data_IF_316803121355
#
_entry.id   IF_316803121355
#
_cell.length_a   1.000
_cell.length_b   1.000
_cell.length_c   1.000
_cell.angle_alpha   90.00
_cell.angle_beta   90.00
_cell.angle_gamma   90.00
#
_symmetry.space_group_name_H-M   'P 1'
#
loop_
_entity.id
_entity.type
_entity.pdbx_description
1 polymer ?
#
# COMPACT_ATOMS: atom_id res chain seq x y z
N UNK A 1 18.33 7.86 10.03
CA UNK A 1 17.51 8.92 9.80
C UNK A 1 16.76 8.59 11.32
N UNK A 2 16.41 9.71 12.40
CA UNK A 2 15.47 9.07 13.71
C UNK A 2 14.66 9.39 13.24
N UNK A 3 13.37 8.83 12.90
CA UNK A 3 11.84 8.81 12.56
C UNK A 3 11.20 8.42 14.47
N UNK A 4 11.09 9.89 15.20
CA UNK A 4 10.36 9.55 16.00
C UNK A 4 10.04 8.35 17.23
N UNK A 5 9.93 9.11 18.16
CA UNK A 5 9.43 7.76 19.32
C UNK A 5 8.30 7.06 19.48
N UNK A 6 8.01 6.03 18.69
CA UNK A 6 6.98 5.42 17.82
C UNK A 6 7.10 3.97 18.25
N UNK A 7 5.92 3.08 18.65
CA UNK A 7 6.23 1.78 18.64
C UNK A 7 6.50 1.64 16.67
N UNK A 8 7.90 0.72 16.44
CA UNK A 8 8.06 0.75 15.16
C UNK A 8 6.87 -0.48 14.80
N UNK A 9 6.05 -0.41 13.76
CA UNK A 9 5.38 -1.29 12.98
C UNK A 9 6.52 -1.76 12.01
N UNK A 10 7.05 -1.30 10.85
CA UNK A 10 8.08 -1.65 9.65
C UNK A 10 9.15 -1.53 9.77
N UNK A 11 10.12 -1.98 9.61
CA UNK A 11 11.54 -1.15 9.51
C UNK A 11 11.69 -1.68 7.91
N UNK A 12 12.47 -1.09 7.27
CA UNK A 12 13.43 -1.23 6.02
C UNK A 12 14.69 -0.89 6.23
N UNK A 13 15.50 -1.94 6.05
CA UNK A 13 17.25 -1.48 6.19
C UNK A 13 17.87 -1.74 4.65
N UNK A 14 18.69 -0.68 3.86
CA UNK A 14 19.28 -0.54 3.27
C UNK A 14 18.87 -2.00 1.94
N UNK A 15 17.71 -1.69 1.68
CA UNK A 15 17.41 -2.63 0.19
C UNK A 15 18.10 -1.93 -0.88
N UNK A 16 18.07 -3.33 -1.43
CA UNK A 16 18.75 -3.32 -2.93
C UNK A 16 18.19 -4.07 -3.94
N UNK A 17 17.58 -4.00 -5.10
CA UNK A 17 16.94 -4.24 -5.65
C UNK A 17 17.18 -3.86 -7.62
N UNK A 18 17.75 -5.22 -7.86
CA UNK A 18 18.59 -5.08 -9.61
C UNK A 18 17.54 -5.85 -10.52
N UNK A 19 17.21 -5.33 -11.92
CA UNK A 19 16.38 -6.43 -12.35
C UNK A 19 17.43 -6.62 -13.82
N UNK A 20 17.33 -7.58 -14.40
CA UNK A 20 18.29 -7.87 -15.85
C UNK A 20 17.51 -7.52 -16.76
N UNK A 21 17.57 -6.40 -17.78
CA UNK A 21 17.02 -5.82 -19.27
C UNK A 21 17.29 -6.15 -20.14
N UNK A 22 16.27 -7.56 -20.36
CA UNK A 22 17.42 -8.20 -22.21
C UNK A 22 17.06 -7.25 -23.30
N UNK A 23 16.49 -6.21 -23.05
CA UNK A 23 16.47 -5.40 -24.12
C UNK A 23 18.25 -4.19 -24.14
N UNK A 24 18.27 -3.95 -23.04
CA UNK A 24 19.65 -3.53 -22.86
C UNK A 24 20.87 -3.98 -22.48
N UNK A 25 20.55 -5.48 -22.40
CA UNK A 25 21.82 -6.44 -21.91
C UNK A 25 22.54 -6.00 -20.98
N UNK A 26 21.39 -5.26 -19.57
CA UNK A 26 22.38 -5.19 -18.62
C UNK A 26 21.40 -4.95 -17.55
N UNK A 27 22.05 -5.04 -16.18
CA UNK A 27 21.20 -5.01 -14.93
C UNK A 27 21.15 -3.78 -14.63
N UNK A 28 19.33 -3.17 -14.32
CA UNK A 28 19.11 -1.94 -14.35
C UNK A 28 18.95 -2.01 -12.62
N UNK A 29 19.34 -0.93 -11.59
CA UNK A 29 18.96 -0.83 -10.24
C UNK A 29 17.59 -0.51 -10.39
N UNK A 30 16.77 -0.58 -9.63
CA UNK A 30 15.52 -0.50 -9.61
C UNK A 30 14.97 0.21 -7.96
N UNK A 31 15.76 -0.13 -6.79
CA UNK A 31 16.15 0.14 -5.36
C UNK A 31 17.57 0.24 -4.93
N UNK A 32 18.20 1.19 -4.45
CA UNK A 32 19.04 0.99 -4.30
C UNK A 32 19.89 1.69 -3.12
N UNK A 33 19.69 0.81 -1.84
CA UNK A 33 19.94 1.63 -0.28
C UNK A 33 18.89 2.25 0.00
N UNK A 34 18.16 1.70 -0.41
CA UNK A 34 16.68 2.17 0.73
C UNK A 34 16.39 1.86 1.91
N UNK A 35 16.21 3.02 2.92
CA UNK A 35 15.50 2.71 4.41
C UNK A 35 15.15 3.54 4.94
N UNK A 36 13.99 3.20 5.52
CA UNK A 36 12.98 3.91 6.52
C UNK A 36 12.30 2.97 7.77
N UNK A 37 11.53 3.64 8.34
CA UNK A 37 10.45 2.59 9.48
C UNK A 37 8.99 3.73 9.00
N UNK A 38 8.00 2.86 9.99
CA UNK A 38 6.77 3.17 9.43
C UNK A 38 6.23 2.78 10.77
N UNK A 39 5.74 3.82 11.92
CA UNK A 39 5.45 3.74 13.32
C UNK A 39 4.01 3.10 13.06
N UNK A 40 3.33 2.55 14.65
CA UNK A 40 1.96 2.59 14.65
C UNK A 40 1.37 3.59 14.22
N UNK A 41 -0.20 3.74 13.99
CA UNK A 41 -1.06 3.96 12.97
C UNK A 41 -0.29 5.48 12.18
N UNK A 42 1.33 5.63 11.88
CA UNK A 42 1.19 6.24 10.94
C UNK A 42 1.25 6.00 9.39
N UNK A 43 0.70 6.98 8.82
CA UNK A 43 0.46 6.74 7.57
C UNK A 43 1.81 7.78 6.64
N UNK A 44 2.38 6.92 5.85
CA UNK A 44 3.61 7.12 5.25
C UNK A 44 3.05 6.97 3.70
N UNK A 45 3.52 8.63 3.54
CA UNK A 45 3.78 8.85 1.91
C UNK A 45 4.80 8.00 0.78
N UNK A 46 4.74 7.53 0.02
CA UNK A 46 5.70 7.36 -0.78
C UNK A 46 5.66 7.77 -2.18
N UNK A 47 6.44 9.30 -2.90
CA UNK A 47 5.89 9.79 -3.96
C UNK A 47 7.29 9.67 -4.78
N UNK A 48 6.67 10.23 -6.24
CA UNK A 48 8.16 10.05 -7.68
C UNK A 48 7.87 9.89 -8.61
N UNK A 49 8.12 9.93 -9.90
CA UNK A 49 8.27 9.49 -10.93
C UNK A 49 7.80 8.40 -11.22
N UNK A 50 7.11 7.60 -12.33
CA UNK A 50 7.17 6.80 -12.90
C UNK A 50 8.08 5.94 -13.07
N UNK A 51 8.79 4.87 -12.61
CA UNK A 51 10.14 4.32 -12.30
C UNK A 51 10.88 4.27 -11.18
N UNK A 52 10.74 5.22 -10.43
CA UNK A 52 11.53 5.53 -9.32
C UNK A 52 11.67 4.37 -8.49
N UNK A 53 11.24 3.63 -8.51
CA UNK A 53 11.20 2.31 -7.50
C UNK A 53 10.17 1.90 -6.69
N UNK A 54 9.31 2.70 -6.44
CA UNK A 54 8.45 3.04 -5.37
C UNK A 54 7.64 1.19 -5.26
N UNK A 55 6.71 1.31 -6.65
CA UNK A 55 6.42 -0.20 -6.77
C UNK A 55 7.24 -1.73 -6.43
N UNK A 56 8.53 -1.25 -6.55
CA UNK A 56 9.60 -2.14 -6.27
C UNK A 56 9.42 -2.37 -4.82
N UNK A 57 9.92 -1.20 -4.17
CA UNK A 57 10.22 -1.37 -2.46
C UNK A 57 8.51 -1.74 -1.95
N UNK A 58 7.14 -1.09 -2.16
CA UNK A 58 6.20 -2.43 -1.77
C UNK A 58 6.37 -3.69 -2.40
N UNK A 59 6.77 -4.28 -3.43
CA UNK A 59 6.86 -5.55 -3.76
C UNK A 59 7.26 -6.39 -2.89
N UNK A 60 8.90 -5.89 -2.48
CA UNK A 60 9.99 -6.32 -1.71
C UNK A 60 9.53 -6.50 0.21
N UNK A 61 8.85 -5.04 0.36
CA UNK A 61 8.04 -5.47 1.33
C UNK A 61 6.69 -6.21 1.75
N UNK A 62 6.37 -6.54 0.49
CA UNK A 62 5.24 -7.76 0.80
C UNK A 62 5.38 -8.79 0.60
N UNK A 63 7.36 -8.96 0.07
CA UNK A 63 7.34 -10.48 0.36
C UNK A 63 6.97 -11.07 -1.31
N UNK A 64 6.47 -10.47 -2.22
CA UNK A 64 6.32 -11.02 -3.70
C UNK A 64 7.25 -10.81 -4.50
N UNK A 65 8.56 -10.53 -4.28
CA UNK A 65 9.54 -10.72 -5.06
C UNK A 65 10.92 -10.19 -3.70
N UNK A 66 11.84 -11.35 -3.76
CA UNK A 66 12.99 -11.04 -2.69
C UNK A 66 13.77 -9.71 -3.30
N UNK A 67 14.45 -9.00 -2.13
CA UNK A 67 15.39 -8.25 -2.25
C UNK A 67 17.14 -8.62 -2.45
N UNK A 68 18.19 -7.92 -2.95
CA UNK A 68 19.30 -8.52 -3.41
C UNK A 68 20.18 -8.41 -1.83
N UNK A 69 20.10 -7.26 -1.33
CA UNK A 69 20.62 -7.04 0.09
C UNK A 69 19.74 -6.00 0.44
N UNK A 70 19.94 -6.15 1.77
CA UNK A 70 19.01 -5.33 2.95
C UNK A 70 18.08 -6.29 3.81
N UNK A 71 17.39 -6.06 4.50
CA UNK A 71 16.46 -6.64 5.14
C UNK A 71 14.83 -5.78 5.03
N UNK A 72 13.92 -6.34 6.07
CA UNK A 72 12.33 -6.25 6.26
C UNK A 72 12.10 -6.82 7.82
N UNK A 73 11.82 -5.63 8.71
CA UNK A 73 11.49 -6.02 9.66
C UNK A 73 9.78 -6.32 9.99
N UNK A 74 9.12 -6.78 10.52
CA UNK A 74 7.68 -6.47 11.07
C UNK A 74 7.24 -6.31 12.35
N UNK A 75 7.11 -5.68 13.03
CA UNK A 75 7.39 -5.20 14.69
C UNK A 75 8.54 -5.90 15.24
N UNK A 76 9.49 -5.39 14.53
CA UNK A 76 11.09 -5.85 15.31
C UNK A 76 11.20 -6.94 15.08
N UNK A 77 10.61 -7.50 14.61
CA UNK A 77 11.00 -9.40 14.31
C UNK A 77 11.65 -9.30 12.41
N UNK A 78 12.96 -9.85 12.39
CA UNK A 78 13.20 -9.73 10.62
C UNK A 78 12.17 -11.19 9.73
N UNK A 79 11.87 -10.74 8.58
CA UNK A 79 10.95 -11.76 8.07
C UNK A 79 12.18 -11.92 6.88
N UNK A 80 11.91 -13.75 6.46
CA UNK A 80 12.30 -13.69 5.36
C UNK A 80 11.63 -14.31 4.57
N UNK A 81 12.43 -14.05 3.25
CA UNK A 81 11.56 -14.71 1.88
C UNK A 81 12.09 -16.16 1.71
N UNK A 82 11.00 -17.12 1.22
CA UNK A 82 9.76 -16.50 1.43
C UNK A 82 8.72 -16.22 2.68
N UNK A 83 8.39 -15.53 2.93
CA UNK A 83 7.44 -15.09 4.02
C UNK A 83 6.55 -15.85 4.77
N UNK A 84 6.73 -16.26 5.94
CA UNK A 84 5.40 -17.05 6.80
C UNK A 84 4.33 -16.73 6.53
N UNK A 85 3.03 -17.48 6.68
CA UNK A 85 2.01 -17.21 6.93
C UNK A 85 1.53 -16.24 7.78
N UNK A 86 1.96 -16.11 8.59
CA UNK A 86 1.67 -15.46 9.99
C UNK A 86 2.28 -13.74 9.93
N UNK A 87 3.01 -13.42 9.05
CA UNK A 87 3.33 -12.46 8.09
C UNK A 87 2.52 -11.86 7.66
N UNK A 88 1.90 -12.25 6.52
CA UNK A 88 0.44 -11.81 5.49
C UNK A 88 -0.67 -11.54 6.46
N UNK A 89 -1.06 -11.98 8.07
CA UNK A 89 -1.97 -11.80 8.55
C UNK A 89 -2.02 -10.07 9.27
N UNK A 90 -0.54 -9.65 9.09
CA UNK A 90 0.02 -8.31 9.60
C UNK A 90 -0.11 -7.17 8.55
N UNK A 91 0.24 -7.58 7.46
CA UNK A 91 0.68 -6.71 6.05
C UNK A 91 -0.28 -7.52 5.14
N UNK A 92 -0.86 -6.31 5.11
CA UNK A 92 -1.62 -6.28 3.12
C UNK A 92 -1.52 -5.56 2.16
N UNK A 93 -1.82 -5.80 1.35
CA UNK A 93 -1.89 -4.78 0.15
C UNK A 93 -3.24 -4.92 -1.22
N UNK A 94 -3.56 -3.50 -1.65
CA UNK A 94 -4.26 -3.39 -2.24
C UNK A 94 -3.03 -2.89 -3.43
N UNK A 95 -3.78 -3.41 -4.52
CA UNK A 95 -3.04 -3.08 -5.50
C UNK A 95 -3.51 -1.60 -6.38
N UNK A 96 -3.18 -1.08 -7.62
CA UNK A 96 -3.29 0.00 -8.30
C UNK A 96 -4.40 -0.73 -9.01
N UNK A 97 -4.32 -1.87 -9.75
CA UNK A 97 -5.34 -2.42 -10.99
C UNK A 97 -6.26 -3.72 -9.77
N UNK A 98 -7.53 -3.20 -9.56
CA UNK A 98 -8.24 -3.77 -8.08
C UNK A 98 -8.86 -5.11 -8.60
N UNK A 99 -8.84 -5.33 -10.07
CA UNK A 99 -9.39 -6.58 -10.61
C UNK A 99 -8.39 -7.63 -10.50
N UNK A 100 -6.96 -7.46 -10.24
CA UNK A 100 -5.88 -8.37 -10.08
C UNK A 100 -6.00 -8.99 -8.65
N UNK A 101 -6.64 -8.52 -7.74
CA UNK A 101 -6.75 -8.60 -6.18
C UNK A 101 -7.67 -9.60 -6.48
N UNK A 102 -8.77 -10.55 -7.40
CA UNK A 102 -9.66 -11.76 -7.64
C UNK A 102 -9.47 -12.04 -8.56
N UNK A 103 -10.10 -13.41 -8.06
CA UNK A 103 -10.17 -14.56 -9.61
C UNK A 103 -11.49 -14.26 -10.33
N UNK A 104 -11.45 -13.86 -11.22
CA UNK A 104 -11.95 -13.58 -12.00
C UNK A 104 -13.51 -14.27 -12.46
N UNK A 105 -13.05 -15.35 -12.22
CA UNK A 105 -14.49 -16.72 -12.12
C UNK A 105 -14.83 -16.80 -10.74
N UNK A 106 -14.44 -16.55 -9.68
CA UNK A 106 -15.29 -15.96 -8.48
C UNK A 106 -16.21 -14.83 -8.20
N UNK A 107 -17.21 -15.24 -7.23
CA UNK A 107 -18.05 -13.57 -7.29
C UNK A 107 -16.96 -13.44 -5.87
N UNK A 108 -17.53 -11.99 -5.11
CA UNK A 108 -16.83 -11.29 -4.34
C UNK A 108 -16.86 -12.54 -3.03
N UNK A 109 -17.76 -12.93 -2.71
CA UNK A 109 -18.27 -13.70 -1.81
C UNK A 109 -17.03 -14.70 -1.82
N UNK A 110 -16.92 -15.85 -2.72
CA UNK A 110 -16.10 -16.74 -2.68
C UNK A 110 -14.91 -15.87 -2.50
N UNK A 111 -14.20 -14.89 -2.94
CA UNK A 111 -12.93 -14.36 -2.57
C UNK A 111 -13.00 -14.01 -1.51
N UNK A 112 -13.72 -13.61 -1.01
CA UNK A 112 -13.45 -13.30 0.63
C UNK A 112 -13.85 -14.46 1.40
N UNK A 113 -14.74 -15.32 1.36
CA UNK A 113 -14.55 -16.76 2.32
C UNK A 113 -13.29 -17.24 2.01
N UNK A 114 -12.79 -17.25 0.78
CA UNK A 114 -11.19 -17.97 0.59
C UNK A 114 -10.26 -17.74 1.56
N UNK A 115 -10.12 -16.25 1.60
CA UNK A 115 -9.47 -15.10 2.48
C UNK A 115 -9.69 -15.45 4.21
N UNK A 116 -10.67 -15.12 4.26
CA UNK A 116 -11.11 -15.69 5.27
C UNK A 116 -10.62 -17.23 6.28
N UNK A 117 -10.73 -17.88 5.51
CA UNK A 117 -10.89 -19.45 5.67
C UNK A 117 -9.46 -19.88 5.64
N UNK A 118 -8.59 -19.53 5.10
CA UNK A 118 -6.90 -19.39 5.04
C UNK A 118 -6.56 -19.39 6.03
N UNK A 119 -7.07 -17.92 6.97
CA UNK A 119 -6.58 -18.06 8.18
C UNK A 119 -7.37 -18.41 9.60
N UNK A 120 -8.10 -19.04 9.21
CA UNK A 120 -9.32 -19.88 10.22
C UNK A 120 -10.59 -19.69 10.37
N UNK A 121 -11.12 -18.62 9.81
CA UNK A 121 -12.44 -18.18 10.42
C UNK A 121 -13.35 -18.59 8.86
N UNK A 122 -14.75 -19.36 9.09
CA UNK A 122 -14.83 -20.69 8.51
C UNK A 122 -16.14 -20.26 8.87
N UNK A 123 -17.53 -20.51 7.68
CA UNK A 123 -18.50 -21.34 8.52
C UNK A 123 -19.51 -20.00 8.61
N UNK A 124 -20.62 -19.65 9.51
CA UNK A 124 -21.38 -17.88 9.91
C UNK A 124 -20.76 -17.38 9.74
N UNK A 125 -19.16 -17.58 11.12
CA UNK A 125 -18.60 -16.41 10.93
C UNK A 125 -18.08 -15.67 9.71
N UNK A 126 -17.32 -16.43 8.65
CA UNK A 126 -16.58 -15.82 7.76
C UNK A 126 -18.36 -15.47 6.30
N UNK A 127 -19.01 -15.46 6.88
CA UNK A 127 -20.08 -15.62 6.00
C UNK A 127 -20.34 -13.50 6.65
N UNK A 128 -21.11 -13.61 8.22
CA UNK A 128 -21.11 -12.03 8.96
C UNK A 128 -19.50 -10.81 8.71
N UNK A 129 -18.93 -11.70 8.59
CA UNK A 129 -17.32 -10.98 8.49
C UNK A 129 -17.28 -10.17 6.94
N UNK A 130 -17.49 -10.90 6.17
CA UNK A 130 -18.08 -10.84 4.52
C UNK A 130 -18.96 -9.49 4.39
N UNK A 131 -20.18 -9.81 5.05
CA UNK A 131 -21.37 -8.53 5.26
C UNK A 131 -21.18 -7.73 5.70
N UNK A 132 -20.28 -7.28 6.85
CA UNK A 132 -19.49 -6.31 7.66
C UNK A 132 -18.36 -5.68 7.17
N UNK A 133 -17.78 -6.46 6.12
CA UNK A 133 -16.73 -6.01 5.78
C UNK A 133 -17.17 -4.56 4.30
N UNK A 134 -17.86 -5.53 3.70
CA UNK A 134 -18.43 -5.23 2.14
C UNK A 134 -19.09 -3.28 2.91
N UNK A 135 -20.10 -3.45 3.88
CA UNK A 135 -20.76 -2.46 4.29
C UNK A 135 -20.03 -1.11 4.94
N UNK A 136 -18.69 -1.74 5.51
CA UNK A 136 -17.37 -0.62 5.93
C UNK A 136 -17.25 -0.29 4.92
N UNK A 137 -16.93 -0.50 3.50
CA UNK A 137 -16.25 -0.23 2.32
C UNK A 137 -17.29 0.85 1.97
N UNK A 138 -18.41 0.60 2.45
CA UNK A 138 -19.71 1.41 1.32
C UNK A 138 -20.00 1.00 0.51
N UNK A 139 -20.32 -0.68 0.33
CA UNK A 139 -20.98 -1.68 -0.68
C UNK A 139 -21.87 -2.16 -0.01
N UNK A 140 -23.26 -2.65 -0.65
CA UNK A 140 -24.16 -2.83 -0.69
C UNK A 140 -24.13 -4.60 -0.49
N UNK A 141 -24.47 -5.43 0.35
CA UNK A 141 -24.21 -6.30 0.77
C UNK A 141 -24.35 -7.68 -0.69
N UNK A 142 -25.25 -7.20 -1.18
CA UNK A 142 -26.00 -7.98 -2.55
C UNK A 142 -24.68 -8.05 -3.55
N UNK A 143 -23.87 -7.30 -3.10
CA UNK A 143 -22.56 -7.17 -4.31
C UNK A 143 -21.44 -8.68 -4.15
N UNK A 144 -21.13 -8.78 -2.68
CA UNK A 144 -20.99 -10.31 -2.47
C UNK A 144 -21.44 -11.39 -3.66
N UNK A 145 -22.67 -11.37 -4.28
CA UNK A 145 -22.85 -12.29 -5.30
C UNK A 145 -22.33 -11.91 -6.27
N UNK A 146 -22.03 -10.87 -6.78
CA UNK A 146 -21.14 -10.22 -7.68
C UNK A 146 -19.78 -10.77 -8.34
N UNK A 147 -19.55 -10.71 -9.25
CA UNK A 147 -18.38 -11.47 -9.93
C UNK A 147 -17.45 -9.70 -10.12
N UNK A 148 -15.99 -9.56 -9.87
CA UNK A 148 -15.19 -8.77 -10.09
C UNK A 148 -15.62 -7.54 -11.39
N UNK A 149 -15.73 -8.58 -12.52
CA UNK A 149 -15.82 -7.72 -13.57
C UNK A 149 -17.58 -7.18 -14.10
N UNK A 150 -18.31 -7.39 -13.21
CA UNK A 150 -19.59 -6.84 -12.64
C UNK A 150 -19.41 -5.36 -12.17
N UNK A 151 -18.49 -5.22 -10.93
CA UNK A 151 -18.22 -3.98 -10.63
C UNK A 151 -17.73 -2.84 -11.45
N UNK A 152 -18.10 -1.71 -11.11
CA UNK A 152 -17.17 -0.49 -11.48
C UNK A 152 -15.55 -0.13 -11.05
N UNK A 153 -14.55 0.14 -11.20
CA UNK A 153 -13.43 0.64 -11.00
C UNK A 153 -13.57 0.39 -9.81
N UNK A 154 -14.30 1.56 -9.18
CA UNK A 154 -14.08 2.07 -7.16
C UNK A 154 -14.87 1.44 -7.13
N UNK A 155 -15.74 0.92 -6.79
CA UNK A 155 -16.76 -0.61 -6.41
C UNK A 155 -15.79 -1.71 -6.17
N UNK A 156 -14.35 -1.92 -7.56
CA UNK A 156 -14.00 -3.04 -7.05
C UNK A 156 -12.66 -2.86 -6.11
N UNK A 157 -12.56 -1.56 -6.37
CA UNK A 157 -11.07 -1.04 -5.33
C UNK A 157 -11.53 -1.37 -3.67
N UNK A 158 -13.12 -0.72 -3.45
CA UNK A 158 -13.68 -0.91 -2.09
C UNK A 158 -13.70 -2.57 -2.04
N UNK A 159 -14.41 -3.36 -3.08
CA UNK A 159 -13.99 -4.48 -2.41
C UNK A 159 -12.53 -5.45 -2.25
N UNK A 160 -11.68 -5.10 -3.04
CA UNK A 160 -9.71 -5.27 -2.60
C UNK A 160 -9.82 -4.64 -1.01
N UNK A 161 -10.15 -3.28 -0.68
CA UNK A 161 -9.90 -2.77 0.35
C UNK A 161 -10.92 -3.75 1.45
N UNK A 162 -11.40 -4.02 1.43
CA UNK A 162 -12.72 -5.23 1.60
C UNK A 162 -12.09 -6.49 1.98
N UNK A 163 -11.38 -6.69 1.17
CA UNK A 163 -10.50 -8.04 1.08
C UNK A 163 -9.19 -8.01 2.04
N UNK A 164 -8.48 -6.93 1.73
CA UNK A 164 -7.35 -6.89 2.69
C UNK A 164 -7.82 -5.95 3.83
N UNK A 165 -8.82 -5.80 4.14
CA UNK A 165 -9.27 -5.70 5.52
C UNK A 165 -9.87 -6.90 6.48
N UNK A 166 -10.21 -7.96 5.93
CA UNK A 166 -10.44 -9.28 6.51
C UNK A 166 -9.58 -9.65 7.35
N UNK A 167 -8.77 -9.43 7.24
CA UNK A 167 -7.17 -10.08 8.60
C UNK A 167 -7.39 -8.96 9.37
N UNK A 168 -7.88 -7.70 9.51
CA UNK A 168 -7.56 -6.66 10.39
C UNK A 168 -6.04 -6.55 9.90
N UNK A 169 -5.40 -6.31 9.25
CA UNK A 169 -3.81 -5.78 9.11
C UNK A 169 -3.62 -4.62 10.34
N UNK A 170 -1.96 -5.06 10.56
CA UNK A 170 -1.51 -4.03 11.23
C UNK A 170 -1.03 -3.19 10.33
N UNK A 171 -0.50 -3.51 9.27
CA UNK A 171 0.04 -2.38 7.98
C UNK A 171 -0.95 -3.00 6.49
N UNK A 172 -1.28 -1.90 6.17
CA UNK A 172 -1.43 -1.68 4.90
C UNK A 172 -0.95 -1.10 3.58
N UNK A 173 -0.82 -1.38 2.69
CA UNK A 173 0.18 -1.07 1.33
C UNK A 173 -0.38 -1.13 0.65
N UNK A 174 -0.58 0.73 0.17
CA UNK A 174 -1.75 0.98 -0.78
C UNK A 174 -0.95 1.18 -2.25
N UNK A 175 -0.64 0.58 -3.26
CA UNK A 175 -0.06 1.06 -4.36
C UNK A 175 -0.72 1.82 -5.46
N UNK A 176 -0.71 2.66 -5.52
CA UNK A 176 -1.37 3.55 -6.94
C UNK A 176 -2.99 3.40 -6.82
N UNK A 177 -3.95 2.71 -5.72
CA UNK A 177 -5.45 3.03 -5.23
C UNK A 177 -6.17 3.72 -5.41
N UNK A 178 -5.57 5.05 -5.87
CA UNK A 178 -6.75 5.65 -6.62
C UNK A 178 -6.46 6.37 -8.32
N UNK A 179 -5.43 6.02 -9.15
CA UNK A 179 -4.72 6.85 -10.07
C UNK A 179 -5.82 6.24 -11.21
N UNK A 180 -6.34 5.19 -11.44
CA UNK A 180 -6.97 4.55 -12.38
C UNK A 180 -9.10 5.33 -12.33
N UNK A 181 -9.24 5.87 -10.83
CA UNK A 181 -10.43 6.70 -10.68
C UNK A 181 -10.88 7.80 -11.06
N UNK A 182 -11.98 8.43 -11.27
CA UNK A 182 -12.23 9.51 -11.20
C UNK A 182 -12.50 10.27 -10.06
N UNK A 183 -12.61 12.03 -10.22
CA UNK A 183 -12.37 12.35 -9.26
C UNK A 183 -13.25 12.36 -7.82
N UNK A 184 -14.38 11.65 -8.39
CA UNK A 184 -15.66 11.58 -7.25
C UNK A 184 -15.20 10.18 -6.69
N UNK A 185 -14.87 9.07 -6.90
CA UNK A 185 -14.46 7.77 -6.57
C UNK A 185 -13.38 8.18 -5.80
N UNK A 186 -12.33 8.90 -6.44
CA UNK A 186 -10.93 9.07 -5.80
C UNK A 186 -11.41 9.37 -4.37
N UNK A 187 -12.22 10.84 -3.95
CA UNK A 187 -12.93 11.12 -2.95
C UNK A 187 -13.28 10.40 -1.73
N UNK A 188 -14.04 9.62 -2.39
CA UNK A 188 -14.96 8.50 -1.57
C UNK A 188 -13.59 7.30 -1.09
N UNK A 189 -12.80 6.87 -1.28
CA UNK A 189 -11.38 5.79 -1.48
C UNK A 189 -10.53 7.11 0.11
N UNK A 190 -10.56 8.30 -0.68
CA UNK A 190 -9.87 9.12 0.92
C UNK A 190 -10.35 9.00 2.01
N UNK A 191 -11.68 9.10 1.88
CA UNK A 191 -12.72 9.15 2.93
C UNK A 191 -12.62 8.07 4.04
N UNK A 192 -12.58 6.99 2.78
CA UNK A 192 -12.56 5.67 3.54
C UNK A 192 -11.03 5.19 4.67
N UNK A 193 -10.24 6.00 3.88
CA UNK A 193 -8.84 5.25 4.09
C UNK A 193 -8.72 6.04 5.57
N UNK A 194 -9.14 7.84 5.44
CA UNK A 194 -9.04 8.59 6.78
C UNK A 194 -10.04 7.97 7.94
N UNK A 195 -11.14 7.49 7.66
CA UNK A 195 -11.64 6.41 8.54
C UNK A 195 -10.95 5.56 9.41
N UNK A 196 -10.14 4.69 8.40
CA UNK A 196 -9.26 3.95 8.78
C UNK A 196 -7.78 4.49 9.43
N UNK A 197 -7.59 5.69 9.70
CA UNK A 197 -6.11 6.42 10.24
C UNK A 197 -7.27 7.21 11.52
N UNK A 198 -8.25 7.09 11.52
CA UNK A 198 -9.02 7.54 12.77
C UNK A 198 -9.12 6.55 13.85
N UNK A 199 -9.08 5.45 13.48
CA UNK A 199 -9.49 4.22 14.40
C UNK A 199 -8.29 3.88 15.24
N UNK A 200 -6.85 3.95 14.52
CA UNK A 200 -5.38 4.07 15.11
C UNK A 200 -5.07 2.91 14.78
N UNK A 201 -5.68 1.96 14.93
CA UNK A 201 -5.50 0.13 14.94
C UNK A 201 -4.05 0.05 13.37
N UNK A 202 -4.61 0.82 12.35
CA UNK A 202 -3.40 0.82 11.14
C UNK A 202 -2.91 1.58 10.77
N UNK A 203 -1.28 0.59 10.43
CA UNK A 203 -0.34 1.62 9.67
C UNK A 203 -0.13 1.42 8.24
N UNK A 204 -0.06 2.84 7.67
CA UNK A 204 -0.13 2.86 6.16
C UNK A 204 1.01 2.86 5.35
N UNK A 205 1.51 2.08 4.05
CA UNK A 205 2.30 3.06 3.16
C UNK A 205 1.18 3.51 2.04
N UNK A 206 1.24 4.54 1.66
CA UNK A 206 0.25 5.48 0.54
C UNK A 206 1.36 5.62 -0.69
N UNK A 207 1.69 5.13 -1.80
CA UNK A 207 1.90 4.96 -2.42
C UNK A 207 0.98 5.91 -4.18
N UNK A 208 1.43 7.26 -4.34
CA UNK A 208 0.77 7.76 -5.20
C UNK A 208 2.12 8.96 -6.12
N UNK A 209 1.49 8.95 -6.90
CA UNK A 209 2.00 10.51 -7.99
C UNK A 209 1.10 11.53 -7.35
N UNK A 210 -0.05 11.61 -6.83
CA UNK A 210 -0.52 12.74 -6.75
C UNK A 210 -0.27 13.26 -5.14
N UNK A 211 0.56 14.43 -5.09
CA UNK A 211 1.13 15.12 -4.03
C UNK A 211 -0.04 15.37 -2.95
N UNK A 212 -1.16 16.12 -3.63
CA UNK A 212 -2.45 16.81 -3.41
C UNK A 212 -2.82 15.53 -2.19
N UNK A 213 -3.09 14.71 -2.85
CA UNK A 213 -3.30 13.30 -1.98
C UNK A 213 -2.79 12.94 -0.64
N UNK A 214 -1.58 12.97 -1.14
CA UNK A 214 -0.77 12.32 0.29
C UNK A 214 -0.41 13.16 0.79
N UNK A 215 -0.36 15.01 0.76
CA UNK A 215 -0.67 15.93 1.53
C UNK A 215 -1.69 15.84 2.51
N UNK A 216 -3.14 15.19 2.33
CA UNK A 216 -4.48 15.31 2.82
C UNK A 216 -4.47 13.66 3.83
N UNK A 217 -3.71 13.11 3.61
CA UNK A 217 -3.85 11.40 3.85
C UNK A 217 -2.26 11.30 4.88
N UNK A 218 -1.21 11.59 4.23
CA UNK A 218 0.34 10.78 5.48
C UNK A 218 0.39 11.97 6.20
N UNK A 219 0.89 11.77 7.10
CA UNK A 219 2.06 12.19 8.24
C UNK A 219 3.48 12.46 8.19
N UNK A 220 3.96 11.45 7.32
CA UNK A 220 5.17 11.64 6.68
C UNK A 220 4.99 11.12 5.20
N UNK A 221 6.17 11.48 4.15
CA UNK A 221 6.43 11.70 3.12
C UNK A 221 7.79 11.19 3.08
N UNK A 222 8.33 10.08 1.97
CA UNK A 222 9.21 9.91 0.87
C UNK A 222 9.30 10.65 -0.66
N UNK A 223 10.03 10.86 -0.91
CA UNK A 223 10.26 11.44 -2.17
C UNK A 223 11.18 10.55 -3.04
N UNK A 224 10.92 9.44 -3.51
CA UNK A 224 12.05 8.65 -4.45
C UNK A 224 12.25 9.06 -6.11
N UNK A 225 13.38 8.91 -6.51
CA UNK A 225 14.13 9.51 -7.30
C UNK A 225 14.85 7.78 -7.79
N UNK A 226 15.28 7.31 -9.29
CA UNK A 226 16.32 6.29 -9.64
C UNK A 226 16.77 5.23 -8.25
N UNK A 227 15.27 4.93 -7.95
CA UNK A 227 15.71 3.77 -6.74
C UNK A 227 16.26 4.20 -5.38
N UNK A 228 16.37 5.42 -5.13
CA UNK A 228 16.81 6.34 -3.88
C UNK A 228 15.93 6.99 -3.46
N UNK A 229 16.31 7.19 -1.97
CA UNK A 229 15.13 8.41 -1.27
C UNK A 229 15.75 9.55 -1.38
N UNK A 230 15.44 10.46 -1.90
CA UNK A 230 15.83 12.05 -2.70
C UNK A 230 15.77 13.20 -1.15
N UNK A 231 14.53 12.38 -0.44
CA UNK A 231 14.31 13.62 0.95
C UNK A 231 12.67 12.56 1.37
N UNK A 232 13.12 12.83 2.95
CA UNK A 232 11.93 12.32 3.56
C UNK A 232 11.66 13.11 4.88
N UNK A 233 10.79 13.28 5.41
CA UNK A 233 10.60 13.95 6.34
C UNK A 233 8.80 14.02 6.92
N UNK A 234 8.23 14.72 7.64
CA UNK A 234 6.88 15.65 7.49
C UNK A 234 6.06 15.95 6.54
N UNK A 235 5.35 15.33 6.29
CA UNK A 235 4.72 16.08 5.10
C UNK A 235 4.19 17.45 4.91
N UNK A 236 3.40 17.96 5.93
CA UNK A 236 3.37 19.78 5.48
C UNK A 236 5.07 20.32 5.32
N UNK A 237 6.18 19.32 6.15
CA UNK A 237 7.55 20.54 6.02
C UNK A 237 8.07 20.21 4.68
N UNK A 238 8.07 18.96 4.42
CA UNK A 238 8.73 18.59 3.38
C UNK A 238 7.54 19.29 1.63
N UNK A 239 6.84 19.18 1.62
CA UNK A 239 5.53 19.85 0.94
C UNK A 239 6.09 21.83 1.00
N UNK A 240 6.29 22.18 1.87
CA UNK A 240 6.12 23.68 2.17
C UNK A 240 7.82 23.79 1.78
N UNK A 241 8.69 23.27 2.39
CA UNK A 241 9.99 24.05 2.44
C UNK A 241 10.65 22.54 2.38
N UNK A 242 10.57 22.35 0.59
CA UNK A 242 11.37 20.90 0.24
C UNK A 242 12.67 21.80 0.09
N UNK A 243 14.03 20.53 0.34
CA UNK A 243 15.16 20.96 0.66
C UNK A 243 15.92 19.74 -0.70
N UNK A 244 15.57 18.91 -1.70
CA UNK A 244 16.15 18.86 -2.57
C UNK A 244 15.49 19.52 -4.05
N UNK A 245 16.12 19.86 -5.02
CA UNK A 245 15.59 19.92 -6.51
C UNK A 245 14.95 19.70 -6.79
N UNK A 246 14.92 17.59 -6.89
CA UNK A 246 13.88 17.34 -7.66
C UNK A 246 12.35 17.20 -6.73
N UNK A 247 12.77 17.42 -5.72
CA UNK A 247 11.19 17.71 -4.60
C UNK A 247 10.39 18.78 -5.18
N UNK A 248 11.04 20.09 -5.20
CA UNK A 248 10.80 21.31 -5.95
C UNK A 248 10.37 21.21 -7.30
N UNK A 249 10.91 20.44 -8.02
CA UNK A 249 10.53 20.32 -9.63
C UNK A 249 9.04 18.84 -9.41
N UNK A 250 9.10 18.43 -8.37
CA UNK A 250 8.59 17.40 -8.32
C UNK A 250 7.01 18.43 -8.13
N UNK A 251 6.80 19.71 -7.08
CA UNK A 251 6.19 19.92 -6.29
C UNK A 251 5.35 21.10 -7.48
N UNK A 252 6.26 21.59 -8.31
CA UNK A 252 6.27 22.85 -8.94
C UNK A 252 5.29 22.14 -10.62
N UNK A 253 5.46 20.86 -11.01
CA UNK A 253 4.43 19.99 -11.93
C UNK A 253 3.47 19.55 -11.66
N UNK A 254 3.32 19.68 -10.34
CA UNK A 254 1.58 19.53 -9.65
C UNK A 254 0.55 20.46 -9.86
N UNK A 255 1.48 21.95 -9.72
CA UNK A 255 0.89 23.49 -9.67
C UNK A 255 0.31 24.05 -10.86
N UNK A 256 0.83 23.42 -12.01
CA UNK A 256 0.33 23.77 -13.29
C UNK A 256 -0.77 22.64 -13.64
#
# INVERSE_FOLDING_TARGET
>A
MNFGEGMERLSVKELRKSFFSGKKEKYVQAVDNVSFCLNQGEFLGIVGESGSGKSTVAKIIMGLIPADEGAVWVNGEPVKYPYARSVYKKLQIVFQMPQDSFDPRRTIRQCLKTTLKNFGISGSEAKLRAEELLLQMGLPVEYLDKYPHELSGGECQRAALARAMAMRPQILVCDEVTSALDVSVQAQIVDLLLKLKEEGEISMIFISHDLALVQGICDKIIVMKDGRIEEAGDTGQVLSHPSSDYTKLLIDSVLV
#
